data_IF_785424409388
#
_entry.id   IF_785424409388
#
_cell.length_a   1.000
_cell.length_b   1.000
_cell.length_c   1.000
_cell.angle_alpha   90.00
_cell.angle_beta   90.00
_cell.angle_gamma   90.00
#
_symmetry.space_group_name_H-M   'P 1'
#
loop_
_entity.id
_entity.type
_entity.pdbx_description
1 polymer ?
#
# COMPACT_ATOMS: atom_id res chain seq x y z
N UNK A 1 0.61 4.07 -2.83
CA UNK A 1 1.62 4.89 -3.09
C UNK A 1 0.80 6.24 -4.46
N UNK A 2 1.31 7.18 -4.59
CA UNK A 2 0.36 8.20 -5.59
C UNK A 2 0.82 8.12 -7.47
N UNK A 3 -0.37 7.38 -8.13
CA UNK A 3 -0.25 7.45 -9.52
C UNK A 3 -0.61 8.80 -9.99
N UNK A 4 -0.02 8.88 -11.12
CA UNK A 4 -0.22 10.48 -12.10
C UNK A 4 -1.67 10.69 -12.08
N UNK A 5 -2.73 9.63 -12.16
CA UNK A 5 -4.16 9.51 -12.03
C UNK A 5 -4.54 10.57 -11.16
N UNK A 6 -4.33 9.62 -9.77
CA UNK A 6 -4.62 9.94 -8.38
C UNK A 6 -4.16 11.28 -8.29
N UNK A 7 -2.70 12.31 -8.89
CA UNK A 7 -2.05 13.44 -8.31
C UNK A 7 -2.75 13.97 -9.52
N UNK A 8 -3.40 14.36 -10.54
CA UNK A 8 -4.31 15.46 -11.64
C UNK A 8 -5.61 15.66 -11.09
N UNK A 9 -6.14 14.03 -9.85
CA UNK A 9 -7.45 14.16 -9.25
C UNK A 9 -7.24 15.37 -8.19
N UNK A 10 -6.41 15.35 -7.11
CA UNK A 10 -5.72 16.09 -6.39
C UNK A 10 -5.72 17.55 -6.76
N UNK A 11 -5.38 17.70 -7.47
CA UNK A 11 -4.98 19.29 -8.15
C UNK A 11 -6.18 19.91 -8.72
N UNK A 12 -6.75 18.85 -9.16
CA UNK A 12 -8.41 19.48 -9.96
C UNK A 12 -9.07 20.00 -8.72
N UNK A 13 -9.21 18.90 -7.76
CA UNK A 13 -9.93 19.26 -6.66
C UNK A 13 -9.49 20.15 -5.88
N UNK A 14 -8.18 20.56 -5.70
CA UNK A 14 -7.42 22.05 -5.34
C UNK A 14 -7.85 23.17 -5.55
N UNK A 15 -7.69 22.98 -7.23
CA UNK A 15 -8.18 24.34 -7.57
C UNK A 15 -9.74 24.74 -8.08
N UNK A 16 -10.63 23.00 -7.69
CA UNK A 16 -11.76 23.94 -7.53
C UNK A 16 -12.24 24.71 -6.32
N UNK A 17 -11.61 23.60 -5.24
CA UNK A 17 -11.93 24.18 -3.86
C UNK A 17 -11.26 25.86 -3.45
N UNK A 18 -10.18 26.50 -4.26
CA UNK A 18 -9.89 27.50 -4.01
C UNK A 18 -10.06 28.53 -5.54
N UNK A 19 -11.28 28.14 -5.94
CA UNK A 19 -11.12 28.88 -7.61
C UNK A 19 -10.35 29.50 -8.03
N UNK A 20 -8.84 28.34 -8.22
CA UNK A 20 -7.73 28.95 -8.88
C UNK A 20 -7.15 27.69 -9.65
N UNK A 21 -6.66 28.17 -11.21
CA UNK A 21 -6.50 27.11 -12.61
C UNK A 21 -5.12 26.58 -11.90
N UNK A 22 -4.02 27.62 -11.17
CA UNK A 22 -3.05 27.15 -11.26
C UNK A 22 -2.80 25.79 -10.43
N UNK A 23 -1.38 25.36 -10.82
CA UNK A 23 -1.18 23.59 -10.06
C UNK A 23 -1.27 23.90 -8.86
N UNK A 24 -2.28 22.49 -8.17
CA UNK A 24 -2.84 22.52 -7.21
C UNK A 24 -3.33 23.44 -6.25
N UNK A 25 -4.13 24.04 -6.95
CA UNK A 25 -5.16 26.01 -6.90
C UNK A 25 -4.36 26.67 -5.92
N UNK A 26 -2.36 26.85 -6.45
CA UNK A 26 -2.02 27.90 -6.04
C UNK A 26 -1.23 27.53 -4.43
N UNK A 27 -1.47 26.52 -3.95
CA UNK A 27 -1.26 26.21 -2.88
C UNK A 27 0.31 25.01 -2.77
N UNK A 28 1.32 25.64 -1.99
CA UNK A 28 2.24 24.62 -1.91
C UNK A 28 2.27 23.39 -1.52
N UNK A 29 3.03 22.44 -2.26
CA UNK A 29 2.82 21.39 -2.11
C UNK A 29 4.14 20.28 -1.55
N UNK A 30 4.30 19.87 -0.49
CA UNK A 30 5.40 18.93 -0.26
C UNK A 30 5.30 17.73 -0.48
N UNK A 31 6.08 16.79 -0.99
CA UNK A 31 5.85 15.39 -1.60
C UNK A 31 7.42 15.01 -0.48
N UNK A 32 6.66 13.75 0.17
CA UNK A 32 7.34 12.86 1.07
C UNK A 32 7.57 11.81 0.36
N UNK A 33 9.14 10.77 0.44
CA UNK A 33 8.32 9.22 -0.06
C UNK A 33 10.01 8.75 -0.26
N UNK A 34 9.74 7.54 -0.47
CA UNK A 34 10.98 6.60 -1.39
C UNK A 34 10.57 5.97 -2.55
N UNK A 35 11.00 6.56 -3.79
CA UNK A 35 10.72 5.63 -5.00
C UNK A 35 11.95 4.54 -4.96
N UNK A 36 12.31 4.10 -4.25
CA UNK A 36 12.31 2.43 -4.45
C UNK A 36 11.59 1.81 -3.46
N UNK A 37 10.44 1.97 -3.51
CA UNK A 37 9.08 1.35 -2.67
C UNK A 37 8.37 0.68 -3.96
N UNK A 38 7.03 0.18 -3.49
CA UNK A 38 6.26 -0.31 -4.54
C UNK A 38 5.78 0.76 -4.98
N UNK A 39 5.01 0.25 -5.95
CA UNK A 39 4.52 1.46 -7.05
C UNK A 39 3.33 1.50 -6.67
N UNK A 40 2.32 2.49 -7.12
CA UNK A 40 1.16 2.36 -7.05
C UNK A 40 0.23 1.65 -7.92
N UNK A 41 -0.83 0.68 -7.16
CA UNK A 41 -1.36 -0.12 -8.10
C UNK A 41 -2.09 0.43 -8.56
N UNK A 42 -2.11 -0.58 -10.07
CA UNK A 42 -3.02 -0.63 -11.00
C UNK A 42 -3.30 1.20 -11.91
N UNK A 43 -1.92 1.93 -10.94
CA UNK A 43 -1.65 3.09 -11.59
C UNK A 43 0.07 3.24 -12.07
N UNK A 44 0.38 4.49 -12.98
CA UNK A 44 0.97 4.71 -13.49
C UNK A 44 2.05 5.78 -12.93
N UNK A 45 3.14 5.19 -12.22
CA UNK A 45 4.39 5.70 -11.31
C UNK A 45 4.51 7.36 -12.37
N UNK A 46 4.95 8.10 -10.84
CA UNK A 46 4.97 9.17 -11.25
C UNK A 46 6.45 9.88 -12.07
N UNK A 47 7.74 8.77 -11.53
CA UNK A 47 8.68 8.65 -12.02
C UNK A 47 9.34 7.81 -13.29
N UNK A 48 8.26 7.19 -13.86
CA UNK A 48 7.99 6.34 -15.15
C UNK A 48 8.51 7.41 -16.69
N UNK A 49 8.60 6.89 -17.55
CA UNK A 49 8.56 7.29 -18.70
C UNK A 49 7.43 8.24 -19.00
N UNK A 50 7.68 9.26 -19.95
CA UNK A 50 6.16 9.93 -20.55
C UNK A 50 5.97 9.10 -22.43
N UNK A 51 4.78 8.61 -21.93
CA UNK A 51 4.49 8.13 -23.43
C UNK A 51 3.14 8.82 -23.97
N UNK A 52 3.61 10.14 -24.49
CA UNK A 52 2.87 11.19 -24.89
C UNK A 52 1.67 10.46 -26.59
N UNK A 53 2.09 9.19 -26.97
CA UNK A 53 1.26 8.40 -28.03
C UNK A 53 -0.48 7.83 -27.43
N UNK A 54 0.08 7.92 -25.86
CA UNK A 54 -1.69 7.54 -25.25
C UNK A 54 -2.12 8.57 -24.98
N UNK A 55 -2.06 9.67 -25.28
CA UNK A 55 -2.58 11.06 -25.24
C UNK A 55 -4.38 11.46 -25.87
N UNK A 56 -4.20 10.12 -26.70
CA UNK A 56 -5.17 9.64 -27.86
C UNK A 56 -6.76 9.42 -27.00
N UNK A 57 -6.32 9.13 -25.55
CA UNK A 57 -7.98 8.54 -24.83
C UNK A 57 -7.62 9.49 -23.35
N UNK A 58 -8.99 9.87 -22.93
CA UNK A 58 -8.68 10.73 -22.04
C UNK A 58 -8.42 10.08 -20.26
N UNK A 59 -7.96 9.11 -20.72
CA UNK A 59 -7.32 7.80 -19.77
C UNK A 59 -6.12 8.66 -19.80
N UNK A 60 -5.45 8.70 -21.01
CA UNK A 60 -3.92 8.89 -21.33
C UNK A 60 -3.69 10.28 -20.88
N UNK A 61 -4.79 11.07 -21.08
CA UNK A 61 -4.23 12.49 -20.83
C UNK A 61 -4.62 13.02 -19.50
N UNK A 62 -5.24 12.43 -18.84
CA UNK A 62 -4.94 12.09 -17.50
C UNK A 62 -3.59 11.46 -16.72
N UNK A 63 -3.04 10.34 -17.29
CA UNK A 63 -1.91 10.25 -16.91
C UNK A 63 -0.84 11.54 -17.65
N UNK A 64 -1.06 11.79 -18.49
CA UNK A 64 -0.04 12.98 -18.76
C UNK A 64 -0.09 13.95 -18.34
N UNK A 65 -1.45 14.94 -17.89
CA UNK A 65 -1.44 15.92 -17.03
C UNK A 65 -0.74 15.55 -15.65
N UNK A 66 -1.34 14.74 -15.06
CA UNK A 66 -0.72 14.10 -13.72
C UNK A 66 0.90 14.24 -14.09
N UNK A 67 1.49 13.56 -14.89
CA UNK A 67 2.57 13.46 -14.97
C UNK A 67 2.95 14.87 -14.94
N UNK A 68 2.63 15.80 -16.03
CA UNK A 68 2.95 17.40 -15.92
C UNK A 68 3.51 18.01 -14.74
N UNK A 69 1.97 17.81 -14.03
CA UNK A 69 2.06 18.44 -12.47
C UNK A 69 3.41 17.78 -11.72
N UNK A 70 3.63 16.48 -11.83
CA UNK A 70 4.94 15.91 -10.86
C UNK A 70 5.98 16.77 -11.74
N UNK A 71 6.57 17.22 -12.84
CA UNK A 71 7.57 17.87 -13.07
C UNK A 71 7.44 19.76 -12.80
N UNK A 72 6.35 19.71 -12.45
CA UNK A 72 6.81 21.03 -12.03
C UNK A 72 7.04 21.25 -10.39
N UNK A 73 7.39 20.31 -9.90
CA UNK A 73 8.61 20.15 -8.74
C UNK A 73 9.46 20.43 -9.28
N UNK A 74 10.33 21.58 -8.78
CA UNK A 74 11.75 21.85 -9.05
C UNK A 74 12.64 22.06 -7.82
N UNK A 75 12.15 21.35 -6.54
CA UNK A 75 13.07 21.10 -5.49
C UNK A 75 12.85 20.01 -5.00
N UNK A 76 13.82 19.34 -4.61
CA UNK A 76 14.12 17.89 -4.55
C UNK A 76 15.54 17.99 -3.29
N UNK A 77 15.14 17.35 -1.97
CA UNK A 77 15.52 17.29 -0.72
C UNK A 77 15.90 15.95 -0.67
N UNK A 78 17.32 15.76 -0.65
CA UNK A 78 17.37 13.91 -0.17
C UNK A 78 18.00 13.84 1.43
N UNK A 79 17.40 13.14 1.70
CA UNK A 79 17.86 12.70 3.53
C UNK A 79 18.62 11.45 3.23
N UNK A 80 19.70 11.78 3.71
CA UNK A 80 21.17 10.68 3.25
C UNK A 80 21.09 9.51 4.90
N UNK A 81 20.76 10.18 5.89
CA UNK A 81 20.75 9.93 7.15
C UNK A 81 19.99 8.85 7.02
N UNK A 82 19.93 7.28 7.78
CA UNK A 82 19.48 6.42 8.05
C UNK A 82 19.42 6.32 9.74
N UNK A 83 17.78 6.63 9.87
CA UNK A 83 17.93 6.59 11.37
C UNK A 83 17.11 5.64 12.21
N UNK A 84 16.62 4.77 11.44
CA UNK A 84 15.90 3.31 11.76
C UNK A 84 16.60 2.11 12.35
N UNK A 85 18.08 2.23 12.06
CA UNK A 85 18.62 0.97 11.80
C UNK A 85 20.58 1.81 12.26
N UNK A 86 19.95 2.96 13.12
CA UNK A 86 21.40 3.50 14.08
C UNK A 86 22.71 2.30 14.34
N UNK A 87 23.49 3.09 15.11
CA UNK A 87 24.35 2.20 15.62
C UNK A 87 25.50 1.35 14.43
N UNK A 88 26.66 1.12 14.96
CA UNK A 88 27.44 0.73 14.50
C UNK A 88 27.45 -0.71 14.16
N UNK A 89 26.74 -1.67 15.12
CA UNK A 89 26.23 -2.81 15.07
C UNK A 89 25.44 -2.73 13.84
N UNK A 90 24.35 -2.07 13.18
CA UNK A 90 23.95 -2.58 12.10
C UNK A 90 24.23 -1.91 10.67
N UNK A 91 25.67 -1.12 10.87
CA UNK A 91 26.47 -0.96 9.46
C UNK A 91 26.34 -2.15 8.48
N UNK A 92 27.01 -3.07 8.70
CA UNK A 92 26.34 -3.99 7.64
C UNK A 92 25.63 -4.32 7.07
N UNK A 93 23.80 -4.26 8.09
CA UNK A 93 22.81 -4.24 7.69
C UNK A 93 22.37 -3.19 6.62
N UNK A 94 23.27 -2.10 7.24
CA UNK A 94 22.07 -0.93 6.47
C UNK A 94 22.96 -0.78 4.95
N UNK A 95 24.29 -1.18 5.17
CA UNK A 95 25.52 -1.46 3.67
C UNK A 95 24.46 -2.61 2.60
N UNK A 96 23.56 -3.63 3.03
CA UNK A 96 23.18 -4.77 2.51
C UNK A 96 21.53 -4.10 2.22
N UNK A 97 20.82 -3.37 2.70
CA UNK A 97 19.58 -2.77 2.02
C UNK A 97 19.97 -1.57 1.17
N UNK A 98 21.47 -1.06 1.34
CA UNK A 98 20.97 -0.01 0.28
C UNK A 98 21.92 -0.87 -1.13
N UNK A 99 22.58 -1.88 -0.95
CA UNK A 99 22.67 -2.51 -2.14
C UNK A 99 21.28 -2.99 -2.02
N UNK A 100 20.41 -4.16 -1.68
CA UNK A 100 19.19 -4.37 -2.03
C UNK A 100 18.15 -3.93 -2.66
N UNK A 101 18.03 -2.72 -2.41
CA UNK A 101 17.71 -1.43 -3.16
C UNK A 101 17.65 -1.60 -4.82
N UNK A 102 18.55 -1.80 -5.06
CA UNK A 102 19.19 -2.48 -6.65
C UNK A 102 19.16 -3.58 -7.25
N UNK A 103 19.48 -4.38 -6.19
CA UNK A 103 19.82 -6.07 -6.40
C UNK A 103 19.15 -7.03 -5.18
N UNK A 104 18.07 -7.77 -6.05
CA UNK A 104 17.42 -9.18 -5.24
C UNK A 104 18.18 -9.98 -4.91
N UNK A 105 18.34 -10.45 -3.54
CA UNK A 105 18.99 -11.23 -3.29
C UNK A 105 18.25 -12.72 -2.75
N UNK A 106 18.38 -13.72 -2.46
CA UNK A 106 17.94 -14.68 -1.56
C UNK A 106 18.36 -15.45 -1.11
N UNK A 107 18.01 -15.07 0.91
CA UNK A 107 18.23 -15.69 1.87
C UNK A 107 16.89 -16.32 2.37
N UNK A 108 17.72 -17.71 3.20
CA UNK A 108 16.70 -18.44 3.38
C UNK A 108 17.37 -18.33 5.03
N UNK A 109 16.30 -17.85 5.83
CA UNK A 109 16.16 -18.16 7.06
C UNK A 109 15.85 -19.88 7.91
N UNK A 110 16.78 -20.30 8.58
CA UNK A 110 16.46 -21.34 9.76
C UNK A 110 15.05 -20.63 10.71
N UNK A 111 13.98 -21.61 10.18
CA UNK A 111 12.22 -20.93 10.57
C UNK A 111 12.27 -21.40 12.05
N UNK A 112 12.97 -22.39 12.33
CA UNK A 112 13.11 -23.25 13.41
C UNK A 112 13.84 -22.74 14.77
N UNK A 113 14.40 -21.42 14.36
CA UNK A 113 15.25 -20.77 15.34
C UNK A 113 14.03 -20.13 16.39
N UNK A 114 14.51 -20.45 17.73
CA UNK A 114 12.91 -19.63 18.76
C UNK A 114 12.90 -18.02 19.10
N UNK A 115 14.09 -17.67 18.23
CA UNK A 115 14.32 -16.08 18.07
C UNK A 115 12.95 -15.38 17.21
N UNK A 116 12.39 -15.95 16.14
CA UNK A 116 11.47 -16.03 15.10
C UNK A 116 10.46 -16.45 15.54
N UNK A 117 10.03 -16.64 16.96
CA UNK A 117 8.87 -16.72 18.11
C UNK A 117 7.81 -15.97 18.09
N UNK A 118 6.70 -14.86 16.86
CA UNK A 118 5.98 -13.88 17.81
C UNK A 118 6.21 -12.92 16.43
N UNK A 119 7.29 -13.16 16.07
CA UNK A 119 8.14 -12.29 15.24
C UNK A 119 6.81 -11.48 13.61
N UNK A 120 6.55 -10.72 13.65
CA UNK A 120 5.71 -10.05 12.59
C UNK A 120 6.43 -10.65 11.22
N UNK A 121 5.32 -11.70 10.25
CA UNK A 121 5.57 -12.11 9.43
C UNK A 121 4.99 -11.15 8.09
N UNK A 122 5.40 -11.08 7.39
CA UNK A 122 5.52 -10.09 6.03
C UNK A 122 5.42 -10.60 5.00
N UNK A 123 4.41 -10.83 4.35
CA UNK A 123 3.58 -11.62 2.66
C UNK A 123 2.90 -11.11 1.78
N UNK A 124 3.28 -11.86 0.92
CA UNK A 124 3.20 -10.85 -0.43
C UNK A 124 1.62 -10.79 -0.92
N UNK A 125 0.72 -11.89 -0.43
CA UNK A 125 -0.16 -12.30 -0.71
C UNK A 125 -1.28 -11.88 0.66
N UNK A 126 -2.11 -11.56 0.14
CA UNK A 126 -3.84 -11.05 1.43
C UNK A 126 -4.23 -12.49 2.01
N UNK A 127 -4.17 -13.58 1.07
CA UNK A 127 -4.94 -14.99 1.72
C UNK A 127 -3.86 -15.43 2.28
N UNK A 128 -2.62 -15.51 2.30
CA UNK A 128 -1.27 -16.06 2.72
C UNK A 128 -1.29 -15.44 4.01
N UNK A 129 -1.61 -13.92 4.36
CA UNK A 129 -1.60 -13.17 5.43
C UNK A 129 -2.92 -13.79 6.13
N UNK A 130 -3.79 -14.21 5.70
CA UNK A 130 -5.43 -14.43 6.42
C UNK A 130 -5.07 -15.61 6.90
N UNK A 131 -4.55 -16.68 6.20
CA UNK A 131 -4.69 -17.95 6.86
C UNK A 131 -3.44 -17.98 8.17
N UNK A 132 -2.36 -17.06 7.53
CA UNK A 132 -1.35 -17.08 9.02
C UNK A 132 -2.24 -16.59 10.11
N UNK A 133 -2.57 -15.20 10.24
CA UNK A 133 -3.29 -14.55 11.31
C UNK A 133 -4.37 -15.81 11.44
N UNK A 134 -5.33 -16.38 11.02
CA UNK A 134 -6.15 -17.22 11.37
C UNK A 134 -5.42 -18.26 12.60
N UNK A 135 -4.03 -18.79 12.03
CA UNK A 135 -3.43 -19.91 12.76
C UNK A 135 -2.80 -19.62 13.86
N UNK A 136 -2.08 -18.50 13.51
CA UNK A 136 -1.51 -17.76 14.63
C UNK A 136 -2.47 -17.36 15.80
N UNK A 137 -3.38 -17.08 15.53
CA UNK A 137 -4.56 -16.57 16.69
C UNK A 137 -4.91 -17.55 17.17
N UNK A 138 -5.71 -18.73 16.56
CA UNK A 138 -6.14 -19.64 17.13
C UNK A 138 -4.94 -20.56 17.73
N UNK A 139 -3.69 -20.92 17.91
CA UNK A 139 -2.87 -21.40 18.64
C UNK A 139 -2.09 -20.20 19.92
N UNK A 140 -2.27 -18.86 19.32
CA UNK A 140 -2.07 -17.83 20.66
C UNK A 140 -3.86 -18.01 21.69
N UNK A 141 -5.08 -18.15 21.28
CA UNK A 141 -5.97 -18.59 22.54
C UNK A 141 -5.40 -19.77 22.88
N UNK A 142 -5.27 -21.21 22.20
CA UNK A 142 -5.13 -22.15 23.11
C UNK A 142 -4.01 -22.49 23.96
N UNK A 143 -2.45 -21.76 23.84
CA UNK A 143 -1.45 -21.30 24.24
C UNK A 143 -1.79 -20.35 25.99
N UNK A 144 -2.85 -19.66 25.96
CA UNK A 144 -3.37 -18.40 26.91
C UNK A 144 -4.51 -19.22 27.42
N UNK A 145 -5.33 -20.16 27.31
CA UNK A 145 -6.65 -20.59 27.53
C UNK A 145 -7.41 -19.29 27.19
N UNK A 146 -7.84 -19.04 26.56
CA UNK A 146 -8.32 -17.33 26.49
C UNK A 146 -9.54 -17.94 25.22
N UNK A 147 -10.90 -18.28 25.16
CA UNK A 147 -11.82 -18.17 23.94
C UNK A 147 -11.54 -17.12 23.17
N UNK A 148 -11.36 -17.47 22.03
CA UNK A 148 -11.29 -17.01 20.67
C UNK A 148 -12.77 -16.62 20.51
N UNK A 149 -13.48 -15.47 19.74
CA UNK A 149 -14.45 -14.97 19.25
C UNK A 149 -14.28 -14.19 17.95
N UNK A 150 -15.25 -14.81 17.08
CA UNK A 150 -15.05 -13.80 15.36
C UNK A 150 -16.49 -13.54 15.62
N UNK A 151 -16.15 -12.07 15.15
CA UNK A 151 -17.10 -10.99 15.27
C UNK A 151 -17.50 -10.68 13.10
N UNK A 152 -18.90 -10.98 12.94
CA UNK A 152 -18.84 -10.68 11.69
C UNK A 152 -19.38 -9.26 11.24
N UNK A 153 -19.34 -8.30 10.14
CA UNK A 153 -19.60 -7.04 9.79
C UNK A 153 -21.54 -7.53 9.67
N UNK A 154 -22.64 -7.09 9.92
CA UNK A 154 -23.73 -7.13 9.45
C UNK A 154 -23.85 -5.87 8.23
N UNK A 155 -24.15 -6.00 6.92
CA UNK A 155 -24.75 -5.49 5.91
C UNK A 155 -26.10 -4.97 6.02
N UNK A 156 -26.17 -3.55 5.87
CA UNK A 156 -27.59 -3.25 5.80
C UNK A 156 -28.10 -2.38 4.17
N UNK A 157 -29.28 -2.33 3.99
CA UNK A 157 -30.14 -1.54 2.58
C UNK A 157 -31.00 -1.18 3.59
N UNK A 158 -31.06 0.31 3.44
CA UNK A 158 -32.02 1.48 4.20
C UNK A 158 -32.42 0.81 5.49
N UNK A 159 -31.20 0.75 6.14
CA UNK A 159 -31.30 -0.18 7.51
C UNK A 159 -32.06 -1.42 7.91
N UNK A 160 -32.48 -2.21 6.46
CA UNK A 160 -33.07 -3.59 6.79
C UNK A 160 -31.53 -4.08 6.70
N UNK A 161 -31.20 -5.28 7.53
CA UNK A 161 -30.29 -6.17 7.65
C UNK A 161 -30.45 -7.38 5.91
N UNK A 162 -29.28 -7.74 5.13
CA UNK A 162 -29.20 -8.42 4.34
C UNK A 162 -29.37 -9.52 4.72
N UNK A 163 -30.34 -10.16 5.00
CA UNK A 163 -30.61 -11.99 5.28
C UNK A 163 -30.55 -13.08 3.80
N UNK A 164 -29.99 -12.61 3.22
CA UNK A 164 -29.67 -13.36 2.07
C UNK A 164 -28.89 -14.33 2.50
N UNK A 165 -29.00 -15.91 2.97
CA UNK A 165 -28.09 -17.14 3.13
C UNK A 165 -27.19 -17.56 2.02
N UNK A 166 -27.69 -17.78 0.97
CA UNK A 166 -27.07 -17.80 -0.25
C UNK A 166 -25.86 -16.64 -0.12
N UNK A 167 -26.00 -15.31 -0.03
CA UNK A 167 -24.81 -14.31 -0.23
C UNK A 167 -24.29 -14.28 1.28
N UNK A 168 -24.27 -14.80 2.22
CA UNK A 168 -24.01 -15.04 3.62
C UNK A 168 -22.59 -15.69 3.45
N UNK A 169 -23.20 -17.16 2.64
CA UNK A 169 -22.35 -18.10 2.63
C UNK A 169 -20.98 -17.84 1.99
N UNK A 170 -21.75 -17.13 0.56
CA UNK A 170 -20.80 -16.88 -0.53
C UNK A 170 -19.44 -15.92 0.09
N UNK A 171 -20.45 -14.57 0.68
CA UNK A 171 -19.33 -13.68 1.23
C UNK A 171 -18.21 -14.41 2.65
N UNK A 172 -18.46 -15.07 3.61
CA UNK A 172 -17.69 -16.12 3.99
C UNK A 172 -16.56 -16.89 3.45
N UNK A 173 -16.72 -17.38 2.32
CA UNK A 173 -16.18 -18.20 1.72
C UNK A 173 -14.65 -17.07 1.05
N UNK A 174 -15.27 -15.75 0.55
CA UNK A 174 -14.00 -14.91 0.11
C UNK A 174 -12.68 -14.46 1.32
N UNK A 175 -11.46 -14.86 0.77
CA UNK A 175 -10.30 -14.10 1.68
C UNK A 175 -9.89 -12.82 1.10
N UNK A 176 -9.54 -12.35 1.81
CA UNK A 176 -9.38 -10.58 1.00
C UNK A 176 -8.32 -10.35 0.46
N UNK A 177 -7.77 -11.36 -0.73
CA UNK A 177 -7.45 -11.29 -1.59
C UNK A 177 -8.75 -11.14 -2.49
N UNK A 178 -9.91 -11.75 -2.32
CA UNK A 178 -10.70 -11.88 -3.60
C UNK A 178 -11.75 -10.56 -3.80
N UNK A 179 -11.79 -10.09 -2.18
CA UNK A 179 -12.50 -8.27 -2.22
C UNK A 179 -11.56 -7.64 -2.30
N UNK A 180 -10.38 -7.35 -2.05
CA UNK A 180 -9.24 -6.41 -2.24
C UNK A 180 -9.06 -5.62 -0.78
N UNK A 181 -9.43 -6.26 0.12
CA UNK A 181 -9.84 -5.61 1.39
C UNK A 181 -10.53 -5.22 2.25
N UNK A 182 -11.62 -4.84 0.87
CA UNK A 182 -12.76 -4.48 1.19
C UNK A 182 -13.87 -5.08 2.00
N UNK A 183 -13.77 -6.14 2.32
CA UNK A 183 -15.02 -6.91 3.10
C UNK A 183 -14.34 -8.01 4.05
N UNK A 184 -14.29 -7.03 5.54
CA UNK A 184 -13.48 -7.29 6.68
C UNK A 184 -14.33 -8.25 7.88
#
# INVERSE_FOLDING_TARGET
>A
MLGCRFLLKISRALSQAKDNTSPFGGINIIFAGDFAQLGPVREQCLFSYIDTRRATTIHGQEIVFGKLLWLTVKTVVLLTQIMRQTGTQNEPFVDLLSRLRIVVGNVQPDWNDPKWAGTPTIVSCNRVKDLINERATEAFAKCTSKPLYWYHSFDTRSSKPIIEPTLQNYLETLDSGKTNQQLG
#
